data_IF_528538556235
#
_entry.id   IF_528538556235
#
_cell.length_a   1.000
_cell.length_b   1.000
_cell.length_c   1.000
_cell.angle_alpha   90.00
_cell.angle_beta   90.00
_cell.angle_gamma   90.00
#
_symmetry.space_group_name_H-M   'P 1'
#
loop_
_entity.id
_entity.type
_entity.pdbx_description
1 polymer ?
#
# COMPACT_ATOMS: atom_id res chain seq x y z
N UNK A 1 0.06 -23.81 -18.06
CA UNK A 1 1.14 -22.58 -17.94
C UNK A 1 0.78 -21.30 -17.10
N UNK A 2 1.03 -20.86 -15.99
CA UNK A 2 0.36 -20.12 -15.29
C UNK A 2 1.13 -18.40 -16.11
N UNK A 3 0.70 -18.06 -16.69
CA UNK A 3 1.21 -16.91 -16.77
C UNK A 3 2.10 -15.95 -16.12
N UNK A 4 3.37 -15.34 -16.13
CA UNK A 4 3.85 -14.31 -15.19
C UNK A 4 3.11 -13.65 -14.53
N UNK A 5 2.52 -13.77 -13.29
CA UNK A 5 1.54 -13.20 -12.11
C UNK A 5 2.36 -11.93 -12.21
N UNK A 6 2.48 -11.21 -12.56
CA UNK A 6 3.32 -9.84 -12.88
C UNK A 6 2.74 -9.55 -11.53
N UNK A 7 3.71 -8.90 -10.46
CA UNK A 7 3.31 -8.08 -9.48
C UNK A 7 3.16 -6.48 -9.76
N UNK A 8 1.65 -6.07 -9.90
CA UNK A 8 1.50 -5.16 -9.96
C UNK A 8 2.20 -4.31 -8.88
N UNK A 9 3.86 -3.78 -9.27
CA UNK A 9 4.51 -2.96 -8.50
C UNK A 9 3.98 -1.32 -8.36
N UNK A 10 3.06 -1.10 -7.33
CA UNK A 10 2.68 0.37 -6.93
C UNK A 10 4.23 0.53 -6.88
N UNK A 11 3.93 1.98 -7.26
CA UNK A 11 5.61 2.80 -6.27
C UNK A 11 5.33 2.75 -4.98
N UNK A 12 6.35 2.90 -4.47
CA UNK A 12 6.43 3.26 -3.17
C UNK A 12 5.77 4.82 -2.63
N UNK A 13 6.05 5.54 -3.57
CA UNK A 13 5.41 7.04 -3.52
C UNK A 13 3.54 7.26 -3.47
N UNK A 14 3.44 6.29 -4.11
CA UNK A 14 1.63 6.05 -4.62
C UNK A 14 1.44 4.87 -3.12
N UNK A 15 1.99 3.98 -2.61
CA UNK A 15 1.42 3.41 -1.62
C UNK A 15 1.41 4.27 -0.31
N UNK A 16 2.20 5.23 -0.32
CA UNK A 16 2.79 6.15 0.89
C UNK A 16 1.39 7.15 0.66
N UNK A 17 1.33 7.76 -0.43
CA UNK A 17 0.27 8.81 -0.83
C UNK A 17 -1.06 7.91 -0.36
N UNK A 18 -1.46 6.71 -0.68
CA UNK A 18 -3.02 5.83 -0.01
C UNK A 18 -2.66 5.74 1.43
N UNK A 19 -1.86 5.48 1.98
CA UNK A 19 -1.79 5.30 3.52
C UNK A 19 -2.43 6.75 3.64
N UNK A 20 -1.54 7.67 3.35
CA UNK A 20 -1.63 9.09 3.80
C UNK A 20 -3.28 9.47 3.69
N UNK A 21 -3.84 9.37 3.01
CA UNK A 21 -5.57 9.52 2.78
C UNK A 21 -5.83 8.77 3.79
N UNK A 22 -5.57 7.67 3.96
CA UNK A 22 -6.03 6.89 4.81
C UNK A 22 -6.30 7.39 6.33
N UNK A 23 -4.41 7.81 6.93
CA UNK A 23 -4.14 8.22 7.87
C UNK A 23 -4.54 9.97 8.40
N UNK A 24 -4.84 10.45 6.69
CA UNK A 24 -5.64 12.07 7.25
C UNK A 24 -7.29 11.59 7.42
N UNK A 25 -7.77 10.79 7.34
CA UNK A 25 -9.15 10.29 7.68
C UNK A 25 -9.65 9.81 6.66
N UNK A 26 -9.43 9.94 5.42
CA UNK A 26 -10.70 9.56 4.19
C UNK A 26 -10.68 8.07 4.70
N UNK A 27 -12.36 7.38 4.22
CA UNK A 27 -12.77 6.15 4.40
C UNK A 27 -11.97 5.28 3.34
N UNK A 28 -11.36 4.21 3.98
CA UNK A 28 -11.04 2.93 2.83
C UNK A 28 -11.35 2.67 2.16
N UNK A 29 -12.89 2.88 2.39
CA UNK A 29 -14.00 2.64 1.30
C UNK A 29 -13.98 2.99 -0.08
N UNK A 30 -13.89 4.71 -0.02
CA UNK A 30 -13.89 5.86 -0.87
C UNK A 30 -12.48 5.18 -1.83
N UNK A 31 -11.43 5.48 -0.81
CA UNK A 31 -9.64 5.09 -1.35
C UNK A 31 -9.66 3.63 -2.06
N UNK A 32 -9.89 2.72 -1.56
CA UNK A 32 -10.02 1.63 -2.31
C UNK A 32 -10.90 1.22 -3.78
N UNK A 33 -12.25 2.23 -3.91
CA UNK A 33 -13.39 2.56 -4.76
C UNK A 33 -12.38 2.87 -6.22
N UNK A 34 -11.75 4.22 -5.60
CA UNK A 34 -11.07 5.50 -6.78
C UNK A 34 -10.22 4.69 -7.26
N UNK A 35 -9.66 3.98 -6.75
CA UNK A 35 -7.76 3.62 -6.79
C UNK A 35 -7.83 1.84 -7.42
N UNK A 36 -8.66 1.32 -7.32
CA UNK A 36 -9.29 -0.36 -7.88
C UNK A 36 -8.21 -1.24 -6.87
N UNK A 37 -7.87 -0.65 -5.29
CA UNK A 37 -7.55 -0.96 -4.81
C UNK A 37 -7.92 -2.87 -3.60
N UNK A 38 -7.39 -3.39 -3.38
CA UNK A 38 -8.09 -4.56 -2.58
C UNK A 38 -8.05 -4.16 -1.11
N UNK A 39 -8.71 -4.57 -0.03
CA UNK A 39 -8.86 -4.16 1.50
C UNK A 39 -7.60 -4.65 2.15
N UNK A 40 -6.81 -6.07 1.56
CA UNK A 40 -6.01 -6.55 1.56
C UNK A 40 -4.47 -5.88 1.82
N UNK A 41 -4.71 -5.69 0.45
CA UNK A 41 -2.96 -4.44 -0.10
C UNK A 41 -3.12 -3.49 0.79
N UNK A 42 -4.37 -2.59 0.59
CA UNK A 42 -4.63 -1.34 1.99
C UNK A 42 -4.31 -1.55 3.33
N UNK A 43 -4.53 -2.77 4.05
CA UNK A 43 -3.98 -3.39 5.18
C UNK A 43 -2.55 -3.12 5.28
N UNK A 44 -1.91 -4.07 4.17
CA UNK A 44 -0.58 -4.48 3.88
C UNK A 44 0.21 -2.89 3.55
N UNK A 45 -0.27 -2.04 3.29
CA UNK A 45 0.39 -0.72 3.00
C UNK A 45 0.26 -0.01 4.55
N UNK A 46 -0.46 0.02 4.78
CA UNK A 46 -0.20 0.83 6.27
C UNK A 46 0.31 0.23 7.20
N UNK A 47 0.23 -1.16 7.10
CA UNK A 47 1.49 -2.22 8.10
C UNK A 47 2.82 -1.72 7.65
N UNK A 48 2.97 -1.91 6.69
CA UNK A 48 4.14 -1.84 5.80
C UNK A 48 4.84 -0.90 5.97
N UNK A 49 4.57 0.53 6.26
CA UNK A 49 4.79 1.79 5.85
C UNK A 49 4.39 2.40 7.54
N UNK A 50 3.73 1.76 8.82
CA UNK A 50 4.14 2.31 9.96
C UNK A 50 5.52 1.14 10.25
N UNK A 51 5.43 -0.11 9.67
CA UNK A 51 6.67 -0.23 10.26
C UNK A 51 8.27 -0.02 9.76
N UNK A 52 8.22 0.06 8.24
CA UNK A 52 9.14 0.91 7.98
C UNK A 52 8.98 2.35 8.44
N UNK A 53 8.43 3.33 8.67
CA UNK A 53 8.47 4.62 9.50
C UNK A 53 9.22 4.48 10.78
N UNK A 54 8.81 3.28 11.09
CA UNK A 54 9.58 3.00 12.78
C UNK A 54 10.73 2.60 12.40
N UNK A 55 10.75 1.86 11.57
CA UNK A 55 12.30 1.01 11.03
C UNK A 55 13.40 2.04 10.32
N UNK A 56 13.99 2.60 10.48
CA UNK A 56 15.15 2.78 9.50
C UNK A 56 15.97 1.58 9.39
N UNK A 57 15.43 0.40 8.83
CA UNK A 57 16.32 -0.94 8.65
C UNK A 57 15.56 -1.75 7.83
N UNK A 58 16.59 -1.53 6.76
CA UNK A 58 16.65 -2.00 5.75
C UNK A 58 15.12 -2.22 4.49
N UNK A 59 15.23 -1.48 3.36
CA UNK A 59 16.01 -1.38 2.31
C UNK A 59 16.23 -2.85 1.96
N UNK A 60 15.99 -4.24 1.44
CA UNK A 60 16.24 -5.01 1.29
C UNK A 60 15.12 -6.08 0.91
N UNK A 61 15.03 -6.37 -0.47
CA UNK A 61 15.01 -7.21 -1.34
C UNK A 61 14.08 -7.56 -3.11
#
# INVERSE_FOLDING_TARGET
MAGPKRPRHYDEAFKRHIVRLYENGEPAREIRAEYDISHSTLHRWVQGIRDSGSTRATDNR
#
